data_IF_956704098875
#
_entry.id   IF_956704098875
#
_cell.length_a   1.000
_cell.length_b   1.000
_cell.length_c   1.000
_cell.angle_alpha   90.00
_cell.angle_beta   90.00
_cell.angle_gamma   90.00
#
_symmetry.space_group_name_H-M   'P 1'
#
loop_
_entity.id
_entity.type
_entity.pdbx_description
1 polymer ?
#
# COMPACT_ATOMS: atom_id res chain seq x y z
N UNK A 1 -53.77 83.06 12.46
CA UNK A 1 -53.90 81.80 11.27
C UNK A 1 -53.78 80.74 12.18
N UNK A 2 -54.09 79.59 12.38
CA UNK A 2 -53.65 78.72 12.56
C UNK A 2 -53.56 77.86 13.79
N UNK A 3 -54.18 77.37 14.59
CA UNK A 3 -54.56 76.53 15.82
C UNK A 3 -53.39 74.78 15.86
N UNK A 4 -52.79 74.02 15.86
CA UNK A 4 -52.77 74.00 17.88
C UNK A 4 -52.30 72.36 17.72
N UNK A 5 -51.21 72.56 19.09
CA UNK A 5 -51.09 71.72 19.86
C UNK A 5 -51.49 70.10 19.64
N UNK A 6 -50.44 68.75 20.03
CA UNK A 6 -50.55 67.82 21.01
C UNK A 6 -50.90 66.62 20.26
N UNK A 7 -49.46 65.45 20.62
CA UNK A 7 -49.79 63.79 20.85
C UNK A 7 -49.59 62.84 19.91
N UNK A 8 -49.26 61.55 20.61
CA UNK A 8 -48.33 61.14 19.45
C UNK A 8 -49.25 59.78 18.85
N UNK A 9 -48.01 59.12 18.28
CA UNK A 9 -48.47 57.62 17.35
C UNK A 9 -47.70 56.82 17.39
N UNK A 10 -47.69 55.31 18.29
CA UNK A 10 -47.00 54.41 17.86
C UNK A 10 -46.26 53.75 17.16
N UNK A 11 -45.33 52.85 17.11
CA UNK A 11 -44.96 51.91 16.15
C UNK A 11 -44.50 50.65 17.08
N UNK A 12 -45.43 49.81 16.73
CA UNK A 12 -45.53 48.23 17.81
C UNK A 12 -43.94 47.78 17.47
N UNK A 13 -43.86 47.25 18.73
CA UNK A 13 -42.48 46.19 18.70
C UNK A 13 -42.82 45.13 18.76
N UNK A 14 -43.26 44.18 17.69
CA UNK A 14 -43.33 43.21 17.76
C UNK A 14 -42.65 41.74 17.99
N UNK A 15 -42.52 41.20 19.08
CA UNK A 15 -42.00 40.14 19.54
C UNK A 15 -42.43 38.74 18.93
N UNK A 16 -41.81 38.23 18.10
CA UNK A 16 -41.74 37.44 17.59
C UNK A 16 -41.43 35.79 18.37
N UNK A 17 -42.27 35.60 19.43
CA UNK A 17 -41.74 34.06 19.64
C UNK A 17 -41.91 33.11 18.61
N UNK A 18 -40.90 32.13 18.10
CA UNK A 18 -41.03 30.85 17.32
C UNK A 18 -39.88 30.18 17.87
N UNK A 19 -39.62 29.08 19.03
CA UNK A 19 -40.27 27.90 18.98
C UNK A 19 -39.11 27.35 18.12
N UNK A 20 -38.40 26.24 18.64
CA UNK A 20 -37.39 25.65 18.25
C UNK A 20 -38.46 24.05 17.68
N UNK A 21 -38.31 23.34 17.14
CA UNK A 21 -39.05 22.32 16.84
C UNK A 21 -38.28 21.30 15.80
N UNK A 22 -38.22 20.12 15.99
CA UNK A 22 -37.40 19.48 15.08
C UNK A 22 -37.60 19.30 13.65
N UNK A 23 -37.21 19.64 12.60
CA UNK A 23 -37.30 19.42 11.18
C UNK A 23 -37.27 17.96 10.65
N UNK A 24 -37.93 17.37 10.87
CA UNK A 24 -37.98 15.54 10.17
C UNK A 24 -36.89 15.60 8.59
N UNK A 25 -36.21 15.41 8.29
CA UNK A 25 -35.33 15.12 7.63
C UNK A 25 -35.31 13.92 6.65
N UNK A 26 -36.13 13.29 5.66
CA UNK A 26 -36.01 11.74 5.10
C UNK A 26 -34.53 11.84 5.19
N UNK A 27 -34.24 10.36 5.37
CA UNK A 27 -33.12 9.57 5.09
C UNK A 27 -33.43 8.91 3.77
N UNK A 28 -32.47 9.13 2.78
CA UNK A 28 -32.37 8.12 2.12
C UNK A 28 -32.67 6.31 1.91
N UNK A 29 -33.34 5.99 1.78
CA UNK A 29 -34.15 4.13 1.81
C UNK A 29 -32.33 3.69 1.19
N UNK A 30 -31.57 2.91 1.91
CA UNK A 30 -30.49 2.19 1.97
C UNK A 30 -30.85 0.83 0.94
N UNK A 31 -31.39 0.30 -0.08
CA UNK A 31 -31.28 -0.76 -0.85
C UNK A 31 -30.15 -1.58 -0.28
N UNK A 32 -30.36 -2.67 0.15
CA UNK A 32 -29.28 -4.02 0.39
C UNK A 32 -28.81 -3.89 -0.85
N UNK A 33 -27.83 -3.80 -0.72
CA UNK A 33 -26.63 -4.20 -1.85
C UNK A 33 -25.86 -6.16 -1.12
N UNK A 34 -26.48 -6.72 -1.40
CA UNK A 34 -26.79 -8.51 -1.98
C UNK A 34 -25.09 -8.61 -1.48
N UNK A 35 -24.08 -8.48 -1.22
CA UNK A 35 -22.43 -8.89 -1.38
C UNK A 35 -22.55 -9.73 -1.90
N UNK A 36 -22.28 -10.26 -3.19
CA UNK A 36 -21.63 -11.80 -3.89
C UNK A 36 -20.60 -12.52 -2.64
N UNK A 37 -21.38 -13.13 -1.74
CA UNK A 37 -20.59 -14.28 -1.58
C UNK A 37 -19.61 -14.79 -2.64
N UNK A 38 -18.59 -14.46 -3.08
CA UNK A 38 -17.54 -15.15 -2.99
C UNK A 38 -17.06 -16.31 -2.48
N UNK A 39 -17.32 -17.19 -2.74
CA UNK A 39 -16.81 -18.70 -1.69
C UNK A 39 -14.99 -18.71 -2.72
N UNK A 40 -14.38 -18.45 -1.75
CA UNK A 40 -12.97 -18.50 -1.83
C UNK A 40 -13.12 -19.94 -1.49
N UNK A 41 -12.59 -21.31 -2.17
CA UNK A 41 -12.29 -22.29 -1.51
C UNK A 41 -12.05 -22.46 -0.56
N UNK A 42 -11.77 -22.93 0.74
CA UNK A 42 -10.85 -23.32 1.67
C UNK A 42 -10.40 -24.56 1.44
N UNK A 43 -8.70 -23.61 0.78
CA UNK A 43 -7.65 -24.57 1.03
C UNK A 43 -7.18 -24.93 2.16
N UNK A 44 -7.58 -25.58 2.72
CA UNK A 44 -7.36 -25.90 4.47
C UNK A 44 -5.75 -25.90 4.12
N UNK A 45 -5.16 -24.40 4.97
CA UNK A 45 -3.79 -23.71 4.99
C UNK A 45 -3.07 -24.98 4.89
N UNK A 46 -2.20 -25.37 4.53
CA UNK A 46 -1.04 -26.13 5.00
C UNK A 46 -0.50 -25.40 5.77
N UNK A 47 -0.01 -26.21 6.74
CA UNK A 47 0.77 -25.59 7.87
C UNK A 47 2.43 -25.88 7.75
N UNK A 48 3.18 -24.64 7.58
CA UNK A 48 4.41 -24.93 7.78
C UNK A 48 4.95 -26.01 8.87
N UNK A 49 6.22 -25.82 8.71
CA UNK A 49 7.29 -26.46 9.62
C UNK A 49 7.89 -25.59 10.37
N UNK A 50 7.21 -25.25 11.56
CA UNK A 50 7.79 -24.05 12.23
C UNK A 50 8.63 -24.15 13.35
N UNK A 51 9.42 -24.95 13.38
CA UNK A 51 10.68 -25.59 13.79
C UNK A 51 11.75 -25.16 13.13
N UNK A 52 11.63 -25.62 11.58
CA UNK A 52 12.60 -25.31 10.72
C UNK A 52 12.58 -23.68 10.23
N UNK A 53 11.24 -23.05 10.34
CA UNK A 53 11.50 -22.08 10.39
C UNK A 53 12.03 -21.23 10.87
N UNK A 54 11.61 -21.39 12.84
CA UNK A 54 12.49 -20.48 13.60
C UNK A 54 14.07 -21.08 13.78
N UNK A 55 14.60 -22.07 13.27
CA UNK A 55 15.97 -22.68 12.97
C UNK A 55 17.02 -21.57 12.11
N UNK A 56 16.02 -21.65 11.02
CA UNK A 56 16.20 -20.82 9.73
C UNK A 56 16.40 -19.19 10.10
N UNK A 57 15.21 -18.65 10.87
CA UNK A 57 15.34 -17.58 11.22
C UNK A 57 16.68 -17.21 12.32
N UNK A 58 16.53 -18.01 13.46
CA UNK A 58 18.12 -18.06 13.98
C UNK A 58 19.33 -18.09 13.41
N UNK A 59 19.64 -19.15 12.64
CA UNK A 59 20.41 -18.82 11.66
C UNK A 59 21.14 -17.70 11.06
N UNK A 60 19.86 -17.16 10.45
CA UNK A 60 20.09 -15.69 10.15
C UNK A 60 20.52 -14.87 10.92
N UNK A 61 19.83 -14.16 11.95
CA UNK A 61 20.20 -13.52 12.65
C UNK A 61 21.70 -13.61 13.17
N UNK A 62 22.01 -14.46 12.26
CA UNK A 62 23.80 -14.34 12.47
C UNK A 62 24.67 -14.20 13.83
N UNK A 63 24.01 -14.87 15.11
CA UNK A 63 24.73 -14.46 16.80
C UNK A 63 23.71 -13.11 17.28
N UNK A 64 23.14 -12.79 16.20
CA UNK A 64 22.36 -11.56 16.78
C UNK A 64 22.20 -11.61 18.72
N UNK A 65 22.98 -10.51 19.48
CA UNK A 65 22.73 -10.15 20.81
C UNK A 65 21.80 -9.01 21.91
N UNK A 66 21.35 -8.48 20.12
CA UNK A 66 20.41 -7.19 21.13
C UNK A 66 19.16 -7.79 21.60
N UNK A 67 18.81 -8.90 21.49
CA UNK A 67 16.96 -9.44 21.59
C UNK A 67 16.12 -8.96 20.39
N UNK A 68 16.48 -8.28 19.47
CA UNK A 68 15.33 -7.50 18.87
C UNK A 68 15.19 -8.34 17.76
N UNK A 69 15.96 -9.10 17.30
CA UNK A 69 16.09 -10.26 16.40
C UNK A 69 16.55 -11.70 16.63
N UNK A 70 15.67 -12.55 16.22
CA UNK A 70 14.33 -13.36 15.57
C UNK A 70 13.78 -12.33 16.66
N UNK A 71 12.22 -11.77 16.01
CA UNK A 71 11.56 -11.26 17.14
C UNK A 71 10.49 -12.62 17.65
N UNK A 72 9.51 -12.63 18.65
CA UNK A 72 8.81 -13.69 18.76
C UNK A 72 7.16 -14.22 17.76
N UNK A 73 7.71 -14.37 16.46
CA UNK A 73 6.14 -14.48 15.69
C UNK A 73 4.92 -13.92 16.37
N UNK A 74 4.47 -13.52 16.02
CA UNK A 74 2.53 -13.61 16.52
C UNK A 74 2.09 -14.57 16.01
N UNK A 75 2.52 -15.14 14.36
CA UNK A 75 1.59 -16.13 13.43
C UNK A 75 2.78 -16.72 12.67
N UNK A 76 2.72 -18.19 12.27
CA UNK A 76 3.77 -18.28 11.50
C UNK A 76 2.63 -18.29 10.02
N UNK A 77 3.49 -18.38 8.96
CA UNK A 77 2.98 -17.77 7.39
C UNK A 77 2.33 -19.14 7.18
N UNK A 78 1.47 -19.26 5.88
CA UNK A 78 0.88 -20.77 4.97
C UNK A 78 2.57 -21.19 4.86
N UNK A 79 1.83 -22.62 4.11
CA UNK A 79 3.10 -23.11 3.21
C UNK A 79 3.07 -22.56 1.94
N UNK A 80 4.56 -22.55 1.63
CA UNK A 80 5.29 -21.66 0.55
C UNK A 80 5.67 -20.51 0.30
N UNK A 81 6.24 -20.39 1.65
CA UNK A 81 7.18 -18.79 2.28
C UNK A 81 7.93 -19.00 1.10
N UNK A 82 8.61 -17.18 0.52
CA UNK A 82 9.81 -17.62 0.10
C UNK A 82 10.68 -17.23 1.26
N UNK A 83 10.97 -16.47 2.44
CA UNK A 83 10.98 -15.70 3.68
C UNK A 83 11.06 -16.78 4.45
N UNK A 84 11.97 -17.31 5.36
CA UNK A 84 13.35 -16.96 5.13
C UNK A 84 14.06 -18.09 4.47
N UNK A 85 13.32 -19.01 3.69
CA UNK A 85 14.58 -19.92 3.14
C UNK A 85 15.13 -19.96 1.45
N UNK A 86 14.61 -18.50 1.24
CA UNK A 86 15.35 -18.04 0.04
C UNK A 86 15.96 -16.75 0.27
N UNK A 87 17.20 -16.30 -0.59
CA UNK A 87 17.24 -15.06 -0.47
C UNK A 87 17.16 -14.49 -2.16
N UNK A 88 16.61 -13.34 -1.69
CA UNK A 88 16.40 -12.51 -2.48
C UNK A 88 17.07 -12.00 -3.40
N UNK A 89 17.58 -11.94 -4.94
CA UNK A 89 18.73 -10.63 -4.80
C UNK A 89 18.36 -10.00 -6.57
N UNK A 90 18.14 -8.98 -5.75
CA UNK A 90 16.93 -8.19 -7.00
C UNK A 90 17.95 -6.86 -7.51
N UNK A 91 17.81 -6.85 -8.89
CA UNK A 91 17.98 -5.41 -9.55
C UNK A 91 17.02 -4.69 -9.16
N UNK A 92 17.70 -2.86 -8.70
CA UNK A 92 16.11 -2.17 -8.74
C UNK A 92 16.12 -1.07 -9.47
N UNK A 93 15.11 -0.70 -9.83
CA UNK A 93 15.04 0.44 -11.01
C UNK A 93 13.83 0.77 -11.67
N UNK A 94 13.88 1.65 -12.88
CA UNK A 94 12.85 2.27 -14.00
C UNK A 94 13.60 1.75 -15.18
N UNK A 95 12.37 0.51 -16.06
CA UNK A 95 13.17 0.46 -17.29
C UNK A 95 13.23 1.32 -18.37
N UNK A 96 12.82 2.54 -17.81
CA UNK A 96 12.69 4.14 -18.73
C UNK A 96 13.41 4.58 -18.51
N UNK A 97 14.23 4.83 -17.94
CA UNK A 97 14.81 5.44 -17.16
C UNK A 97 16.49 5.28 -16.59
N UNK A 98 17.19 5.67 -17.36
CA UNK A 98 19.34 5.90 -16.89
C UNK A 98 19.26 6.16 -15.58
N UNK A 99 18.04 7.00 -15.01
CA UNK A 99 18.59 7.88 -13.37
C UNK A 99 17.88 7.25 -12.56
N UNK A 100 17.25 6.18 -12.25
CA UNK A 100 16.15 5.69 -11.85
C UNK A 100 17.33 4.07 -11.71
N UNK A 101 18.29 3.57 -11.19
CA UNK A 101 18.59 2.59 -10.74
C UNK A 101 19.23 1.54 -12.03
N UNK A 102 19.51 0.39 -11.84
CA UNK A 102 20.57 -0.28 -12.19
C UNK A 102 19.97 -0.87 -13.79
N UNK A 103 17.91 -1.23 -13.22
CA UNK A 103 16.90 -2.09 -14.37
C UNK A 103 17.04 -0.96 -15.93
N UNK A 104 17.22 0.49 -15.91
CA UNK A 104 17.53 1.27 -17.18
C UNK A 104 18.71 1.62 -17.25
N UNK A 105 19.71 1.61 -16.81
CA UNK A 105 20.96 1.62 -17.05
C UNK A 105 21.48 0.99 -18.15
N UNK A 106 21.69 -0.11 -18.03
CA UNK A 106 21.82 -1.49 -19.23
C UNK A 106 20.65 -1.59 -20.36
N UNK A 107 21.40 -1.64 -21.27
CA UNK A 107 20.43 -2.98 -22.40
C UNK A 107 19.65 -4.36 -21.80
N UNK A 108 18.46 -4.57 -22.07
CA UNK A 108 17.94 -5.96 -20.91
C UNK A 108 18.90 -6.94 -21.01
N UNK A 109 19.60 -7.18 -21.79
CA UNK A 109 20.63 -8.56 -21.81
C UNK A 109 21.75 -8.67 -21.32
N UNK A 110 22.28 -7.36 -21.12
CA UNK A 110 23.73 -6.97 -20.23
C UNK A 110 23.37 -6.70 -18.86
N UNK A 111 21.91 -6.38 -18.55
CA UNK A 111 21.01 -6.11 -17.21
C UNK A 111 20.93 -7.87 -16.39
N UNK A 112 20.86 -8.39 -17.29
CA UNK A 112 20.31 -10.23 -17.24
C UNK A 112 21.80 -10.76 -16.95
N UNK A 113 22.51 -10.56 -17.67
CA UNK A 113 23.78 -10.95 -17.19
C UNK A 113 24.85 -10.66 -16.15
N UNK A 114 24.54 -9.50 -15.69
CA UNK A 114 24.84 -8.79 -14.42
C UNK A 114 23.96 -9.39 -13.07
N UNK A 115 22.89 -9.28 -13.76
CA UNK A 115 21.92 -10.10 -12.09
C UNK A 115 21.92 -11.13 -11.86
N UNK A 116 22.28 -12.17 -12.70
CA UNK A 116 23.04 -13.76 -12.83
C UNK A 116 24.43 -13.52 -12.39
N UNK A 117 25.38 -13.05 -12.64
CA UNK A 117 26.57 -12.57 -11.68
C UNK A 117 26.53 -12.57 -10.80
N UNK A 118 25.37 -11.97 -9.50
CA UNK A 118 25.40 -11.43 -8.87
C UNK A 118 24.32 -12.31 -7.98
N UNK A 119 23.51 -13.41 -8.63
CA UNK A 119 22.63 -14.27 -8.12
C UNK A 119 24.48 -15.30 -7.81
N UNK A 120 25.33 -16.05 -9.05
CA UNK A 120 26.16 -16.93 -8.92
C UNK A 120 26.73 -16.64 -6.98
N UNK A 121 27.26 -15.11 -7.51
CA UNK A 121 28.52 -14.63 -6.15
C UNK A 121 27.32 -15.07 -4.60
N UNK A 122 25.97 -15.01 -4.25
CA UNK A 122 25.59 -15.02 -3.48
C UNK A 122 25.53 -16.39 -3.47
N UNK A 123 25.45 -17.21 -4.37
CA UNK A 123 24.74 -18.69 -4.00
C UNK A 123 26.23 -19.17 -3.51
N UNK A 124 27.36 -18.80 -4.49
CA UNK A 124 28.95 -19.37 -3.62
C UNK A 124 29.20 -18.79 -2.43
N UNK A 125 28.69 -17.63 -1.71
CA UNK A 125 28.83 -16.79 -0.82
C UNK A 125 28.03 -17.73 0.45
N UNK A 126 26.82 -18.16 0.21
CA UNK A 126 25.77 -19.11 1.05
C UNK A 126 25.00 -19.98 0.25
N UNK A 127 25.60 -21.02 0.17
CA UNK A 127 25.42 -22.37 -0.19
C UNK A 127 23.82 -22.78 0.84
N UNK A 128 23.72 -22.41 1.74
CA UNK A 128 22.81 -23.22 2.75
C UNK A 128 21.35 -22.43 2.66
N UNK A 129 21.68 -21.13 1.36
CA UNK A 129 20.10 -20.33 1.32
C UNK A 129 19.72 -20.21 -0.31
N UNK A 130 18.87 -20.94 -0.80
CA UNK A 130 19.47 -20.96 -2.33
C UNK A 130 18.68 -19.27 -2.72
N UNK A 131 19.53 -18.95 -3.84
CA UNK A 131 19.33 -17.86 -4.32
C UNK A 131 17.79 -17.40 -4.99
N UNK A 132 17.13 -16.56 -4.97
CA UNK A 132 15.44 -16.30 -5.85
C UNK A 132 16.06 -14.89 -6.19
N UNK A 133 16.02 -14.94 -7.65
CA UNK A 133 16.42 -13.37 -8.41
C UNK A 133 15.16 -13.27 -8.67
N UNK A 134 15.00 -11.93 -8.59
CA UNK A 134 14.14 -11.03 -8.33
C UNK A 134 14.20 -9.42 -9.21
N UNK A 135 13.17 -8.80 -9.46
CA UNK A 135 13.40 -6.89 -10.01
C UNK A 135 12.37 -6.25 -9.19
N UNK A 136 12.87 -5.20 -8.47
CA UNK A 136 11.89 -4.23 -8.01
C UNK A 136 12.25 -2.78 -8.28
N UNK A 137 11.21 -3.47 -9.55
CA UNK A 137 10.78 -2.41 -10.50
C UNK A 137 10.05 -1.15 -9.98
N UNK A 138 10.61 0.12 -10.09
CA UNK A 138 9.44 1.16 -9.93
C UNK A 138 8.35 1.48 -11.34
N UNK A 139 7.10 0.97 -10.80
CA UNK A 139 6.03 1.13 -11.57
C UNK A 139 5.19 2.30 -11.55
N UNK A 140 5.66 3.31 -10.47
CA UNK A 140 4.67 4.70 -10.41
C UNK A 140 6.05 5.87 -9.73
N UNK A 141 6.32 6.83 -10.52
CA UNK A 141 7.03 8.29 -10.57
C UNK A 141 6.49 9.34 -10.45
N UNK A 142 6.61 9.77 -9.18
CA UNK A 142 6.83 11.19 -8.86
C UNK A 142 7.01 12.29 -9.89
N UNK A 143 6.20 13.25 -11.00
CA UNK A 143 6.83 14.21 -11.72
C UNK A 143 5.81 16.04 -11.36
N UNK A 144 6.24 16.61 -12.10
CA UNK A 144 6.19 17.78 -11.81
C UNK A 144 4.91 18.24 -12.90
N UNK A 145 4.17 17.37 -13.56
CA UNK A 145 3.18 17.60 -14.71
C UNK A 145 2.07 16.98 -13.93
N UNK A 146 0.80 17.31 -14.13
CA UNK A 146 -0.44 17.09 -13.57
C UNK A 146 -0.24 15.67 -14.62
N UNK A 147 -0.96 14.48 -14.42
CA UNK A 147 -1.68 13.15 -15.45
C UNK A 147 -3.05 14.09 -15.46
N UNK A 148 -3.81 12.95 -16.81
CA UNK A 148 -5.25 13.27 -17.13
C UNK A 148 -6.03 13.07 -16.18
N UNK A 149 -5.66 12.02 -15.08
CA UNK A 149 -6.34 12.59 -13.55
C UNK A 149 -6.09 13.73 -12.46
N UNK A 150 -5.70 14.62 -12.74
CA UNK A 150 -5.18 15.63 -11.83
C UNK A 150 -3.73 15.36 -10.60
N UNK A 151 -3.60 13.75 -11.20
CA UNK A 151 -2.53 13.21 -10.20
C UNK A 151 -1.24 13.36 -10.89
N UNK A 152 -0.25 13.75 -9.69
CA UNK A 152 1.26 13.79 -10.35
C UNK A 152 2.44 12.72 -10.36
N UNK A 153 1.56 11.73 -10.08
CA UNK A 153 2.01 10.37 -9.82
C UNK A 153 1.91 9.72 -12.02
N UNK A 154 3.04 9.47 -12.63
CA UNK A 154 3.16 8.92 -13.43
C UNK A 154 2.97 6.92 -13.57
N UNK A 155 2.06 6.18 -13.40
CA UNK A 155 2.19 5.22 -13.88
C UNK A 155 3.03 4.54 -14.39
N UNK A 156 3.72 3.12 -15.22
CA UNK A 156 4.32 2.75 -15.94
C UNK A 156 3.10 1.68 -16.74
N UNK A 157 3.16 1.61 -18.24
CA UNK A 157 1.97 0.78 -19.08
C UNK A 157 1.97 -0.60 -18.14
N UNK A 158 0.55 -0.63 -18.02
CA UNK A 158 -0.13 -1.71 -17.72
C UNK A 158 0.30 -3.33 -17.89
N UNK A 159 0.83 -3.38 -19.37
CA UNK A 159 1.33 -4.85 -19.81
C UNK A 159 2.66 -4.82 -19.00
N UNK A 160 3.84 -4.46 -18.35
CA UNK A 160 4.86 -4.25 -17.35
C UNK A 160 4.54 -4.43 -15.52
N UNK A 161 3.07 -4.56 -15.93
CA UNK A 161 3.09 -4.59 -13.94
C UNK A 161 1.71 -5.57 -14.05
N UNK A 162 0.81 -5.42 -14.55
CA UNK A 162 -0.64 -6.33 -14.47
C UNK A 162 -0.36 -7.72 -15.27
N UNK A 163 -0.58 -8.82 -14.39
CA UNK A 163 -0.55 -10.31 -15.05
C UNK A 163 -1.44 -10.36 -14.94
#
# INVERSE_FOLDING_TARGET
>A
MSYNHIIPLTLTFLFFFSGCGPKTEKKPEEKPIEKPTIQIPETKAISIDTVAFQNKLHALANGDTTGLWPNNLRSYPVAGPVLPFKRIVAFYGNLYSRKMGILGEYPPKEMWERLNTEVKAWEKADPSTPVQPAIHYIAAVAQNIPMKDGQYCKRMPEFMIDS
#
